data_IF_212459806317
#
_entry.id   IF_212459806317
#
_cell.length_a   1.000
_cell.length_b   1.000
_cell.length_c   1.000
_cell.angle_alpha   90.00
_cell.angle_beta   90.00
_cell.angle_gamma   90.00
#
_symmetry.space_group_name_H-M   'P 1'
#
loop_
_entity.id
_entity.type
_entity.pdbx_description
1 polymer ?
#
# COMPACT_ATOMS: atom_id res chain seq x y z
N UNK A 1 42.96 -50.75 -11.05
CA UNK A 1 41.72 -50.15 -11.40
C UNK A 1 41.09 -49.58 -10.07
N UNK A 2 40.93 -48.54 -10.16
CA UNK A 2 40.30 -48.13 -8.32
C UNK A 2 39.97 -46.33 -8.19
N UNK A 3 40.57 -45.35 -8.73
CA UNK A 3 40.30 -44.47 -8.51
C UNK A 3 39.77 -43.55 -9.33
N UNK A 4 39.11 -43.62 -10.63
CA UNK A 4 38.64 -43.23 -11.62
C UNK A 4 37.01 -42.97 -11.44
N UNK A 5 36.84 -43.90 -10.79
CA UNK A 5 35.04 -44.57 -11.18
C UNK A 5 34.43 -43.17 -9.28
N UNK A 6 35.87 -42.65 -8.55
CA UNK A 6 35.14 -42.27 -7.62
C UNK A 6 35.17 -40.70 -7.72
N UNK A 7 35.32 -40.21 -8.40
CA UNK A 7 35.93 -38.70 -9.12
C UNK A 7 34.76 -38.37 -9.90
N UNK A 8 34.21 -39.27 -10.48
CA UNK A 8 32.66 -38.47 -11.66
C UNK A 8 31.71 -38.62 -10.31
N UNK A 9 30.95 -39.39 -9.62
CA UNK A 9 30.31 -39.16 -8.74
C UNK A 9 30.02 -38.31 -7.57
N UNK A 10 31.45 -37.98 -7.56
CA UNK A 10 31.75 -36.70 -6.32
C UNK A 10 31.75 -35.52 -6.70
N UNK A 11 32.30 -35.80 -8.43
CA UNK A 11 32.18 -34.31 -9.15
C UNK A 11 30.93 -33.92 -8.98
N UNK A 12 29.80 -34.78 -9.81
CA UNK A 12 28.22 -34.31 -9.88
C UNK A 12 27.78 -34.06 -8.26
N UNK A 13 27.99 -34.90 -7.27
CA UNK A 13 27.56 -34.48 -5.70
C UNK A 13 27.84 -32.88 -5.34
N UNK A 14 29.39 -32.54 -5.54
CA UNK A 14 29.61 -31.13 -5.42
C UNK A 14 28.90 -29.91 -7.09
N UNK A 15 28.70 -30.65 -8.12
CA UNK A 15 27.94 -29.78 -8.36
C UNK A 15 26.58 -29.20 -8.43
N UNK A 16 25.51 -30.51 -7.84
CA UNK A 16 24.55 -30.80 -7.38
C UNK A 16 24.52 -29.77 -5.95
N UNK A 17 25.69 -30.01 -5.32
CA UNK A 17 25.70 -28.99 -4.18
C UNK A 17 25.63 -27.11 -3.98
N UNK A 18 26.64 -27.16 -5.61
CA UNK A 18 26.89 -25.54 -5.81
C UNK A 18 25.70 -25.22 -6.58
N UNK A 19 24.67 -26.23 -7.10
CA UNK A 19 23.53 -25.68 -7.59
C UNK A 19 21.95 -25.46 -6.76
N UNK A 20 22.11 -26.04 -5.64
CA UNK A 20 21.29 -25.78 -4.25
C UNK A 20 21.79 -24.71 -3.84
N UNK A 21 23.09 -24.36 -3.42
CA UNK A 21 23.39 -23.29 -2.67
C UNK A 21 23.08 -21.93 -3.67
N UNK A 22 23.47 -21.86 -5.68
CA UNK A 22 22.92 -21.19 -5.58
C UNK A 22 21.25 -20.92 -5.81
N UNK A 23 20.70 -21.78 -5.93
CA UNK A 23 19.11 -21.92 -5.91
C UNK A 23 18.51 -20.85 -4.22
N UNK A 24 19.09 -21.56 -3.36
CA UNK A 24 18.80 -20.85 -1.99
C UNK A 24 19.61 -19.16 -1.58
N UNK A 25 20.50 -18.65 -2.92
CA UNK A 25 20.52 -17.27 -2.58
C UNK A 25 20.05 -16.44 -3.31
N UNK A 26 19.42 -17.20 -4.28
CA UNK A 26 18.72 -16.64 -6.02
C UNK A 26 17.14 -16.53 -4.61
N UNK A 27 16.87 -17.34 -4.45
CA UNK A 27 15.60 -17.09 -3.85
C UNK A 27 15.39 -16.75 -2.50
N UNK A 28 16.51 -16.33 -1.66
CA UNK A 28 16.31 -15.62 -0.39
C UNK A 28 16.60 -13.92 -1.06
N UNK A 29 17.30 -13.74 -2.39
CA UNK A 29 17.62 -12.34 -2.43
C UNK A 29 16.45 -11.67 -3.70
N UNK A 30 15.78 -12.49 -4.23
CA UNK A 30 14.28 -12.28 -4.43
C UNK A 30 13.33 -11.96 -4.05
N UNK A 31 13.38 -12.90 -2.63
CA UNK A 31 12.11 -12.87 -1.65
C UNK A 31 12.56 -11.20 -1.33
N UNK A 32 13.63 -11.16 -0.55
CA UNK A 32 13.93 -9.55 -0.07
C UNK A 32 13.92 -8.74 -0.67
N UNK A 33 13.75 -8.25 -2.06
CA UNK A 33 13.70 -7.51 -2.82
C UNK A 33 12.16 -7.38 -3.29
N UNK A 34 11.43 -8.68 -3.15
CA UNK A 34 10.16 -8.36 -3.13
C UNK A 34 9.13 -7.91 -2.13
N UNK A 35 9.67 -8.36 -0.70
CA UNK A 35 9.39 -7.67 0.24
C UNK A 35 9.43 -6.24 0.59
N UNK A 36 10.79 -5.57 0.14
CA UNK A 36 11.54 -3.99 0.08
C UNK A 36 10.07 -3.81 -0.68
N UNK A 37 9.87 -3.95 -1.76
CA UNK A 37 8.92 -3.53 -2.99
C UNK A 37 7.46 -3.37 -2.19
N UNK A 38 7.01 -4.17 -1.79
CA UNK A 38 6.04 -4.63 -0.81
C UNK A 38 6.00 -3.04 0.01
N UNK A 39 6.72 -3.16 0.93
CA UNK A 39 6.76 -2.09 1.98
C UNK A 39 6.70 -0.87 1.00
N UNK A 40 7.43 -0.64 0.36
CA UNK A 40 7.46 0.78 -0.07
C UNK A 40 6.05 0.78 -0.82
N UNK A 41 5.49 -0.03 -1.43
CA UNK A 41 3.91 0.15 -2.32
C UNK A 41 2.67 0.64 -0.78
N UNK A 42 3.21 -0.16 0.41
CA UNK A 42 2.46 0.31 1.35
C UNK A 42 2.30 1.19 2.09
N UNK A 43 3.91 1.88 2.26
CA UNK A 43 4.34 3.35 2.63
C UNK A 43 3.58 4.29 1.52
N UNK A 44 3.74 4.12 0.60
CA UNK A 44 3.04 5.18 -0.60
C UNK A 44 1.23 4.81 -0.23
N UNK A 45 0.53 4.00 0.01
CA UNK A 45 -0.55 3.61 0.08
C UNK A 45 -0.93 4.60 1.64
N UNK A 46 -0.64 4.22 2.68
CA UNK A 46 -0.32 4.90 4.03
C UNK A 46 -0.34 6.75 3.61
N UNK A 47 0.61 6.95 2.65
CA UNK A 47 1.31 8.64 2.50
C UNK A 47 -0.11 9.38 2.20
N UNK A 48 -0.56 8.83 1.03
CA UNK A 48 -1.60 9.02 0.04
C UNK A 48 -2.85 9.03 0.68
N UNK A 49 -3.43 8.09 1.80
CA UNK A 49 -4.23 8.39 2.36
C UNK A 49 -4.28 9.54 3.79
N UNK A 50 -3.11 9.50 4.28
CA UNK A 50 -3.25 10.43 5.44
C UNK A 50 -3.29 12.02 4.43
N UNK A 51 -2.81 12.19 3.23
CA UNK A 51 -2.78 13.57 2.43
C UNK A 51 -4.52 13.88 2.53
N UNK A 52 -4.92 12.70 1.71
CA UNK A 52 -6.11 12.93 1.74
C UNK A 52 -6.83 12.84 2.44
N UNK A 53 -7.00 12.74 3.80
CA UNK A 53 -7.15 13.17 5.44
C UNK A 53 -7.39 14.60 5.76
N UNK A 54 -6.14 14.97 5.09
CA UNK A 54 -5.73 16.12 5.70
C UNK A 54 -5.92 17.51 4.90
N UNK A 55 -6.29 17.29 3.89
CA UNK A 55 -6.70 17.75 2.57
C UNK A 55 -8.45 17.92 2.58
N UNK A 56 -8.81 16.62 2.72
CA UNK A 56 -10.57 16.52 2.89
C UNK A 56 -10.81 17.33 4.52
N UNK A 57 -10.26 17.61 5.39
CA UNK A 57 -10.41 18.32 6.06
C UNK A 57 -10.51 20.03 6.72
N UNK A 58 -9.63 20.03 5.12
CA UNK A 58 -9.97 21.65 4.63
C UNK A 58 -10.81 21.96 3.95
N UNK A 59 -11.06 20.89 3.15
CA UNK A 59 -11.99 20.92 2.06
C UNK A 59 -13.58 21.36 2.84
N UNK A 60 -13.46 20.66 3.88
CA UNK A 60 -14.77 20.97 4.88
C UNK A 60 -15.49 22.06 5.07
N UNK A 61 -14.16 23.16 5.38
CA UNK A 61 -14.41 24.65 5.01
C UNK A 61 -15.08 25.58 4.62
N UNK A 62 -14.97 24.69 3.07
CA UNK A 62 -15.44 25.42 1.39
C UNK A 62 -16.28 24.91 0.84
N UNK A 63 -16.75 23.82 1.67
CA UNK A 63 -18.17 22.82 1.33
C UNK A 63 -19.61 22.93 1.60
N UNK A 64 -20.41 24.20 0.57
CA UNK A 64 -21.46 24.74 0.69
C UNK A 64 -22.40 23.71 0.79
N UNK A 65 -22.22 22.36 -0.21
CA UNK A 65 -23.75 21.33 -0.08
C UNK A 65 -22.87 20.29 -0.40
N UNK A 66 -23.98 19.30 0.33
CA UNK A 66 -23.54 18.01 0.31
C UNK A 66 -24.68 17.03 -0.19
N UNK A 67 -24.51 15.88 -0.90
CA UNK A 67 -22.84 15.18 -1.02
C UNK A 67 -21.47 16.27 -1.96
N UNK A 68 -20.87 16.33 -1.39
CA UNK A 68 -19.75 16.70 -2.52
C UNK A 68 -18.50 15.86 -3.09
N UNK A 69 -18.26 15.58 -3.85
CA UNK A 69 -17.58 14.99 -4.52
C UNK A 69 -16.26 15.48 -4.87
N UNK A 70 -14.94 15.76 -5.03
CA UNK A 70 -13.50 15.67 -4.92
C UNK A 70 -12.35 15.07 -5.34
N UNK A 71 -11.71 14.96 -6.67
CA UNK A 71 -11.18 14.35 -7.38
C UNK A 71 -9.85 15.11 -7.39
N UNK A 72 -9.06 14.95 -6.87
CA UNK A 72 -7.20 15.37 -6.96
C UNK A 72 -6.24 14.49 -7.34
N UNK A 73 -5.58 15.35 -8.63
CA UNK A 73 -4.55 14.43 -8.88
C UNK A 73 -3.23 15.23 -8.02
N UNK A 74 -2.66 13.90 -6.98
CA UNK A 74 -1.19 13.90 -6.71
C UNK A 74 -0.22 13.24 -7.16
N UNK A 75 1.10 13.56 -7.24
CA UNK A 75 1.96 13.13 -7.85
C UNK A 75 2.33 11.47 -7.38
N UNK A 76 2.41 10.90 -6.72
CA UNK A 76 1.68 9.58 -6.19
C UNK A 76 0.51 8.81 -6.74
N UNK A 77 -0.65 9.31 -7.31
CA UNK A 77 -2.23 8.74 -7.44
C UNK A 77 -3.09 9.72 -7.50
N UNK A 78 -3.92 9.44 -7.61
CA UNK A 78 -5.59 10.14 -7.71
C UNK A 78 -6.45 9.64 -6.54
N UNK A 79 -6.89 10.98 -6.29
CA UNK A 79 -7.50 10.76 -4.11
C UNK A 79 -9.03 11.11 -5.07
N UNK A 80 -10.15 10.24 -5.10
CA UNK A 80 -11.43 10.77 -4.75
C UNK A 80 -12.14 10.48 -3.36
N UNK A 81 -12.39 11.73 -2.80
CA UNK A 81 -12.75 12.32 -1.76
C UNK A 81 -14.99 12.82 -1.66
N UNK A 82 -15.46 11.71 -1.24
CA UNK A 82 -17.00 12.01 -1.51
C UNK A 82 -17.20 12.18 0.30
N UNK A 83 -17.83 13.60 0.08
CA UNK A 83 -18.41 13.99 1.32
C UNK A 83 -19.87 13.80 1.56
N UNK A 84 -20.24 13.38 2.30
CA UNK A 84 -21.42 13.07 2.89
C UNK A 84 -22.33 13.58 4.14
N UNK A 85 -22.70 14.06 4.48
CA UNK A 85 -23.49 15.09 5.76
C UNK A 85 -24.45 13.94 6.68
N UNK A 86 -24.01 13.14 7.37
CA UNK A 86 -24.97 12.54 8.28
C UNK A 86 -25.53 12.47 9.23
N UNK A 87 -24.93 13.76 10.01
CA UNK A 87 -26.14 14.68 10.84
C UNK A 87 -25.19 16.36 10.99
N UNK A 88 -26.10 17.23 12.01
CA UNK A 88 -25.54 18.44 11.60
C UNK A 88 -23.63 18.72 12.26
N UNK A 89 -23.81 17.69 12.91
CA UNK A 89 -22.17 17.45 13.90
C UNK A 89 -21.53 16.45 13.41
N UNK A 90 -21.56 15.79 12.42
CA UNK A 90 -21.09 14.24 12.04
C UNK A 90 -20.65 14.45 10.40
N UNK A 91 -19.92 14.26 9.73
CA UNK A 91 -19.80 14.52 8.47
C UNK A 91 -18.59 13.42 7.83
N UNK A 92 -19.07 12.25 7.06
CA UNK A 92 -18.43 11.02 6.92
C UNK A 92 -17.87 11.88 5.13
N UNK A 93 -16.41 11.06 5.41
CA UNK A 93 -15.62 10.81 3.72
C UNK A 93 -15.76 9.55 3.07
N UNK A 94 -15.85 9.50 2.01
CA UNK A 94 -15.26 8.37 1.74
C UNK A 94 -14.16 8.71 0.83
N UNK A 95 -13.10 8.05 1.22
CA UNK A 95 -11.70 8.28 0.29
C UNK A 95 -10.90 7.19 -0.42
N UNK A 96 -11.04 7.47 -1.85
CA UNK A 96 -10.56 6.65 -2.54
C UNK A 96 -9.61 6.82 -3.14
N UNK A 97 -8.54 6.32 -2.52
CA UNK A 97 -7.20 6.49 -3.04
C UNK A 97 -6.62 4.88 -4.14
N UNK A 98 -6.36 5.71 -5.43
CA UNK A 98 -5.83 5.00 -6.72
C UNK A 98 -4.58 5.62 -7.00
N UNK A 99 -3.62 4.58 -6.73
CA UNK A 99 -2.02 4.62 -7.10
C UNK A 99 -1.73 4.44 -8.24
N UNK A 100 -0.92 4.96 -8.77
CA UNK A 100 -0.45 5.28 -10.17
C UNK A 100 -0.39 3.94 -10.76
N UNK A 101 -0.39 2.74 -9.95
CA UNK A 101 -0.13 1.18 -10.43
C UNK A 101 -1.39 0.65 -10.23
N UNK A 102 -2.50 1.38 -10.62
CA UNK A 102 -4.01 1.20 -10.56
C UNK A 102 -4.45 0.50 -8.69
N UNK A 103 -3.55 0.20 -7.80
CA UNK A 103 -4.12 -0.67 -6.43
C UNK A 103 -5.12 0.57 -6.04
N UNK A 104 -6.11 0.54 -5.63
CA UNK A 104 -6.95 0.81 -5.13
C UNK A 104 -7.41 0.77 -3.33
N UNK A 105 -7.14 1.39 -2.68
CA UNK A 105 -7.46 1.57 -1.19
C UNK A 105 -8.94 2.47 -0.41
N UNK A 106 -9.77 2.20 -0.05
CA UNK A 106 -11.13 2.80 0.10
C UNK A 106 -10.87 3.21 1.69
N UNK A 107 -10.97 4.20 1.98
CA UNK A 107 -10.91 4.45 3.37
C UNK A 107 -12.55 5.07 3.60
N UNK A 108 -13.35 4.65 4.97
CA UNK A 108 -14.20 6.04 5.50
C UNK A 108 -13.61 6.29 6.54
N UNK A 109 -13.93 7.60 6.65
CA UNK A 109 -13.16 8.53 7.68
C UNK A 109 -14.63 9.13 8.21
N UNK A 110 -14.83 9.25 9.69
CA UNK A 110 -15.95 9.69 10.33
C UNK A 110 -15.25 10.87 10.84
N UNK A 111 -15.55 12.25 10.75
CA UNK A 111 -15.01 13.40 11.21
C UNK A 111 -16.44 14.53 11.82
N UNK A 112 -15.92 14.24 13.02
CA UNK A 112 -16.60 15.38 13.95
C UNK A 112 -16.18 16.79 13.74
N UNK A 113 -17.09 17.51 13.68
CA UNK A 113 -17.33 19.36 13.18
C UNK A 113 -17.14 20.33 14.16
N UNK A 114 -17.07 19.46 15.29
CA UNK A 114 -17.22 20.30 17.29
C UNK A 114 -15.77 20.22 17.58
N UNK A 115 -15.35 19.01 17.44
CA UNK A 115 -14.24 18.92 17.84
C UNK A 115 -12.78 18.93 17.02
N UNK A 116 -13.40 19.30 15.61
CA UNK A 116 -12.19 19.11 14.33
C UNK A 116 -11.42 18.10 14.23
N UNK A 117 -11.84 17.03 14.82
CA UNK A 117 -11.33 15.81 15.09
C UNK A 117 -11.94 14.76 14.43
N UNK A 118 -11.36 13.74 13.44
CA UNK A 118 -11.12 12.24 12.93
C UNK A 118 -11.24 11.57 14.05
N UNK A 119 -13.10 11.31 14.06
CA UNK A 119 -13.49 10.05 15.31
C UNK A 119 -13.03 8.59 14.80
N UNK A 120 -13.32 8.10 13.87
CA UNK A 120 -12.55 6.74 13.58
C UNK A 120 -12.70 6.64 12.01
N UNK A 121 -11.37 5.74 11.84
CA UNK A 121 -11.08 5.37 10.50
C UNK A 121 -11.60 4.13 10.41
N UNK A 122 -12.21 3.60 9.25
CA UNK A 122 -12.34 1.93 8.82
C UNK A 122 -11.83 2.17 7.35
N UNK A 123 -11.09 0.87 7.47
CA UNK A 123 -10.69 0.74 5.81
C UNK A 123 -11.94 -0.48 5.81
N UNK A 124 -11.77 -0.34 4.46
CA UNK A 124 -13.05 -1.41 3.53
C UNK A 124 -12.57 -2.19 2.46
#
# INVERSE_FOLDING_TARGET
>A
MGERGFVYPLVVVLCFMMLMFFGFVAENTFSERKFVYMQEEQMIQVRLLQQAVDRASVLLGDVVYFPSEHIMNVNEGLIKIVTTKISEEEVVFHIDAVTARQHTRRVKVYYNVKQKSVTKWVEG
#
